data_IF_430350354576
#
_entry.id   IF_430350354576
#
_cell.length_a   1.000
_cell.length_b   1.000
_cell.length_c   1.000
_cell.angle_alpha   90.00
_cell.angle_beta   90.00
_cell.angle_gamma   90.00
#
_symmetry.space_group_name_H-M   'P 1'
#
loop_
_entity.id
_entity.type
_entity.pdbx_description
1 polymer ?
#
# COMPACT_ATOMS: atom_id res chain seq x y z
N UNK A 1 -0.70 1.37 2.18
CA UNK A 1 0.61 0.25 2.31
C UNK A 1 1.90 0.00 1.54
N UNK A 2 3.19 0.10 1.37
CA UNK A 2 3.73 -0.13 0.77
C UNK A 2 5.23 -1.70 0.96
N UNK A 3 6.03 -2.19 0.10
CA UNK A 3 6.96 -3.03 0.56
C UNK A 3 6.72 -3.34 1.96
N UNK A 4 7.44 -4.81 2.59
CA UNK A 4 7.67 -4.94 4.01
C UNK A 4 8.47 -4.16 4.85
N UNK A 5 9.29 -3.91 4.01
CA UNK A 5 10.50 -3.02 4.17
C UNK A 5 10.80 -2.13 5.13
N UNK A 6 9.57 -1.57 4.45
CA UNK A 6 8.95 -0.21 5.16
C UNK A 6 8.72 0.07 6.35
N UNK A 7 8.32 -1.24 7.40
CA UNK A 7 7.41 -2.04 8.46
C UNK A 7 9.31 -2.04 9.53
N UNK A 8 10.45 -2.04 8.55
CA UNK A 8 10.87 -2.56 9.33
C UNK A 8 11.95 -1.24 9.62
N UNK A 9 11.91 -0.16 8.44
CA UNK A 9 12.69 0.58 8.64
C UNK A 9 12.11 1.72 9.14
N UNK A 10 10.48 1.98 9.92
CA UNK A 10 9.71 2.56 11.20
C UNK A 10 10.21 2.00 12.25
N UNK A 11 10.50 0.34 12.22
CA UNK A 11 11.02 -0.04 13.51
C UNK A 11 12.71 0.30 13.74
N UNK A 12 13.35 0.47 12.67
CA UNK A 12 14.67 0.92 12.83
C UNK A 12 14.58 2.38 13.36
N UNK A 13 14.02 3.62 12.43
CA UNK A 13 13.92 4.45 12.95
C UNK A 13 13.71 5.14 15.00
N UNK A 14 12.44 3.88 15.03
CA UNK A 14 11.99 4.05 16.34
C UNK A 14 12.84 3.70 17.18
N UNK A 15 14.01 2.17 17.45
CA UNK A 15 14.18 1.19 18.40
C UNK A 15 15.75 1.53 18.07
N UNK A 16 16.08 1.76 17.21
CA UNK A 16 17.82 1.99 16.84
C UNK A 16 18.09 3.09 16.52
N UNK A 17 17.08 4.52 16.41
CA UNK A 17 17.91 5.71 16.11
C UNK A 17 16.90 6.64 16.60
N UNK A 18 15.83 6.37 17.48
CA UNK A 18 14.95 6.79 18.59
C UNK A 18 14.65 8.00 17.98
N UNK A 19 13.65 7.92 17.17
CA UNK A 19 12.74 8.83 16.41
C UNK A 19 11.38 9.00 16.51
N UNK A 20 10.81 10.08 17.21
CA UNK A 20 9.18 9.83 17.17
C UNK A 20 8.91 9.87 15.60
N UNK A 21 8.13 8.79 15.83
CA UNK A 21 7.31 8.44 13.94
C UNK A 21 6.10 9.41 13.78
N UNK A 22 5.45 9.69 14.77
CA UNK A 22 4.64 10.42 14.84
C UNK A 22 4.83 12.12 14.14
N UNK A 23 6.27 12.73 14.40
CA UNK A 23 6.94 13.88 13.87
C UNK A 23 7.57 13.85 13.02
N UNK A 24 7.38 12.47 11.90
CA UNK A 24 8.44 12.67 10.66
C UNK A 24 6.97 13.01 9.35
N UNK A 25 7.25 14.45 9.48
CA UNK A 25 6.13 15.08 8.55
C UNK A 25 6.46 15.13 7.11
N UNK A 26 8.02 15.28 6.88
CA UNK A 26 8.88 15.24 6.21
C UNK A 26 9.83 14.07 5.62
N UNK A 27 9.06 13.28 6.26
CA UNK A 27 10.06 11.96 5.94
C UNK A 27 10.46 11.38 4.66
N UNK A 28 10.23 12.09 3.45
CA UNK A 28 10.58 11.81 2.29
C UNK A 28 11.89 12.54 2.19
N UNK A 29 11.57 13.38 2.71
CA UNK A 29 13.08 14.75 2.22
C UNK A 29 14.36 14.04 3.11
N UNK A 30 13.99 14.13 4.76
CA UNK A 30 14.58 13.83 5.57
C UNK A 30 14.17 13.29 6.80
N UNK A 31 14.57 12.86 7.98
CA UNK A 31 14.24 12.21 9.21
C UNK A 31 14.28 13.33 10.30
N UNK A 32 13.69 13.80 11.11
CA UNK A 32 13.43 15.11 11.91
C UNK A 32 13.53 14.35 13.63
N UNK A 33 14.83 14.75 14.70
CA UNK A 33 14.73 14.85 15.67
C UNK A 33 15.23 15.56 16.50
N UNK A 34 14.71 16.21 17.48
CA UNK A 34 15.36 17.59 18.16
C UNK A 34 15.81 18.93 17.40
N UNK A 35 14.80 18.85 16.28
CA UNK A 35 14.81 20.19 16.14
C UNK A 35 15.76 19.94 14.70
N UNK A 36 16.70 18.44 14.22
CA UNK A 36 17.75 18.17 13.45
C UNK A 36 17.06 17.64 12.13
N UNK A 37 16.93 18.12 10.95
CA UNK A 37 17.25 16.97 9.78
C UNK A 37 18.17 16.17 9.33
N UNK A 38 17.67 15.20 9.03
CA UNK A 38 18.37 14.08 8.90
C UNK A 38 18.21 13.42 7.11
N UNK A 39 18.87 13.90 6.28
CA UNK A 39 18.17 13.44 4.84
C UNK A 39 19.00 12.20 4.58
N UNK A 40 19.88 11.67 5.62
CA UNK A 40 20.49 9.90 4.96
C UNK A 40 19.12 9.15 5.95
N UNK A 41 18.35 9.55 6.75
CA UNK A 41 17.74 8.48 7.11
C UNK A 41 16.33 9.01 6.48
N UNK A 42 16.35 9.56 5.38
CA UNK A 42 15.19 9.77 4.56
C UNK A 42 14.21 8.51 3.63
N UNK A 43 13.28 8.83 3.19
CA UNK A 43 12.73 7.72 2.37
C UNK A 43 13.04 7.93 0.81
N UNK A 44 13.53 8.74 0.44
CA UNK A 44 14.39 9.06 -0.85
C UNK A 44 16.04 8.13 -0.46
N UNK A 45 16.58 8.91 0.32
CA UNK A 45 17.67 7.99 0.42
C UNK A 45 17.96 6.15 0.28
N UNK A 46 16.78 5.80 0.89
CA UNK A 46 16.83 4.52 1.12
C UNK A 46 16.31 4.06 -0.71
N UNK A 47 15.00 4.72 -0.93
CA UNK A 47 14.26 4.16 -2.41
C UNK A 47 15.70 4.63 -3.21
N UNK A 48 16.11 5.49 -3.32
CA UNK A 48 17.43 5.61 -4.11
C UNK A 48 19.01 4.25 -3.94
N UNK A 49 18.90 4.10 -2.91
CA UNK A 49 19.86 2.91 -2.42
C UNK A 49 19.43 1.66 -3.06
N UNK A 50 18.03 1.83 -2.77
CA UNK A 50 17.27 0.23 -2.91
C UNK A 50 17.10 0.14 -4.52
N UNK A 51 16.95 1.03 -4.91
CA UNK A 51 16.91 1.31 -6.79
C UNK A 51 18.63 0.83 -7.17
N UNK A 52 19.67 1.43 -6.77
CA UNK A 52 20.39 1.28 -7.09
C UNK A 52 21.27 -0.30 -6.44
N UNK A 53 21.05 -1.20 -5.80
CA UNK A 53 20.85 -2.20 -5.16
C UNK A 53 20.11 -3.00 -5.97
N UNK A 54 19.14 -2.92 -7.16
CA UNK A 54 18.42 -3.89 -7.67
C UNK A 54 18.84 -4.26 -8.71
N UNK A 55 19.27 -2.97 -8.86
CA UNK A 55 20.13 -3.31 -10.75
C UNK A 55 21.58 -4.27 -10.32
N UNK A 56 22.25 -3.86 -9.36
CA UNK A 56 23.81 -5.03 -9.45
C UNK A 56 23.47 -5.81 -8.58
N UNK A 57 22.25 -6.39 -7.38
CA UNK A 57 22.18 -7.42 -7.28
C UNK A 57 21.52 -7.96 -6.79
N UNK A 58 20.66 -9.51 -6.54
CA UNK A 58 19.62 -9.97 -6.59
C UNK A 58 18.45 -9.45 -5.17
N UNK A 59 18.12 -8.17 -5.57
CA UNK A 59 17.65 -7.55 -4.44
C UNK A 59 16.37 -7.00 -4.65
N UNK A 60 15.27 -7.19 -4.88
CA UNK A 60 13.77 -6.13 -5.42
C UNK A 60 13.82 -4.82 -4.52
N UNK A 61 13.50 -4.46 -5.75
CA UNK A 61 13.18 -2.49 -5.58
C UNK A 61 12.33 -2.43 -4.54
N UNK A 62 12.52 -1.63 -3.71
CA UNK A 62 11.47 -1.34 -2.73
C UNK A 62 11.29 0.08 -2.79
N UNK A 63 11.48 1.02 -3.40
CA UNK A 63 11.56 2.12 -3.58
C UNK A 63 9.79 2.95 -4.12
N UNK A 64 9.91 4.08 -3.01
CA UNK A 64 8.44 4.39 -3.06
C UNK A 64 8.52 5.60 -3.21
N UNK A 65 7.53 6.24 -3.15
CA UNK A 65 7.36 7.84 -3.08
C UNK A 65 7.38 8.95 -4.85
N UNK A 66 7.55 7.81 -5.85
CA UNK A 66 7.47 7.58 -7.06
C UNK A 66 6.38 8.99 -7.56
N UNK A 67 5.15 8.66 -7.42
CA UNK A 67 3.78 9.70 -7.58
C UNK A 67 4.35 10.80 -6.87
N UNK A 68 4.34 10.59 -5.53
CA UNK A 68 5.12 12.14 -4.89
C UNK A 68 5.54 12.53 -5.29
N UNK A 69 6.72 12.63 -5.30
CA UNK A 69 7.91 13.02 -6.22
C UNK A 69 7.47 13.65 -7.95
N UNK A 70 6.98 12.99 -8.58
CA UNK A 70 7.22 12.98 -9.86
C UNK A 70 6.24 14.61 -10.45
N UNK A 71 6.65 15.06 -11.48
CA UNK A 71 5.95 16.43 -11.92
C UNK A 71 6.17 17.84 -10.83
N UNK A 72 6.70 17.35 -9.60
CA UNK A 72 6.95 18.74 -8.71
C UNK A 72 8.24 18.61 -8.45
N UNK A 73 9.05 17.74 -8.22
CA UNK A 73 10.42 18.26 -7.63
C UNK A 73 10.99 17.13 -8.91
N UNK A 74 10.78 15.87 -9.39
CA UNK A 74 12.03 15.49 -10.15
C UNK A 74 10.86 15.06 -11.53
N UNK A 75 11.77 14.85 -12.67
CA UNK A 75 10.61 14.62 -13.68
C UNK A 75 10.73 13.20 -13.70
N UNK A 76 9.46 12.84 -14.66
CA UNK A 76 8.76 11.52 -14.71
C UNK A 76 10.50 9.79 -14.71
N UNK A 77 9.90 8.69 -14.43
CA UNK A 77 11.17 7.84 -14.20
C UNK A 77 12.58 8.71 -13.35
N UNK A 78 12.38 9.58 -12.29
CA UNK A 78 13.50 10.14 -11.82
C UNK A 78 14.19 9.19 -10.87
N UNK A 79 13.62 7.97 -10.27
CA UNK A 79 15.18 6.84 -9.26
C UNK A 79 15.91 6.79 -10.62
N UNK A 80 15.54 6.05 -11.73
CA UNK A 80 16.54 5.59 -12.72
C UNK A 80 17.06 6.58 -12.94
N UNK A 81 16.83 7.62 -13.52
CA UNK A 81 17.45 8.96 -14.04
C UNK A 81 18.57 9.43 -13.47
N UNK A 82 18.32 9.63 -11.53
CA UNK A 82 19.04 10.22 -10.59
C UNK A 82 20.34 9.20 -10.58
N UNK A 83 19.72 7.28 -10.21
CA UNK A 83 21.10 6.72 -9.96
C UNK A 83 22.06 6.88 -11.57
N UNK A 84 21.31 6.62 -12.74
CA UNK A 84 22.26 7.05 -13.95
C UNK A 84 23.40 7.98 -13.90
N UNK A 85 22.69 8.95 -12.90
CA UNK A 85 23.55 10.38 -13.17
C UNK A 85 24.56 10.24 -11.87
N UNK A 86 23.80 9.45 -11.38
CA UNK A 86 24.59 9.31 -9.92
C UNK A 86 26.28 8.46 -10.62
N UNK A 87 25.89 7.52 -10.42
CA UNK A 87 26.55 6.52 -11.65
C UNK A 87 27.95 7.18 -12.21
N UNK A 88 27.48 7.74 -13.48
CA UNK A 88 28.25 9.17 -14.29
C UNK A 88 29.53 9.78 -12.86
N UNK A 89 28.82 10.76 -12.16
CA UNK A 89 29.23 10.94 -11.36
C UNK A 89 30.00 10.32 -10.36
N UNK A 90 30.29 9.32 -9.86
CA UNK A 90 30.83 8.36 -8.85
C UNK A 90 31.99 7.82 -9.58
N UNK A 91 32.18 8.02 -10.90
CA UNK A 91 33.01 7.32 -12.06
C UNK A 91 33.97 8.46 -11.90
N UNK A 92 33.73 9.42 -11.15
CA UNK A 92 35.32 10.63 -10.93
C UNK A 92 35.73 10.91 -12.39
N UNK A 93 35.04 11.74 -13.11
CA UNK A 93 35.63 12.31 -14.00
C UNK A 93 35.91 13.96 -13.41
N UNK A 94 36.62 14.39 -14.14
CA UNK A 94 37.07 15.58 -13.65
C UNK A 94 36.37 16.97 -13.71
N UNK A 95 35.18 16.84 -14.73
CA UNK A 95 34.52 17.74 -14.76
C UNK A 95 32.60 16.91 -15.12
N UNK A 96 32.03 17.26 -14.34
CA UNK A 96 30.91 16.54 -14.01
C UNK A 96 29.67 18.08 -13.93
N UNK A 97 29.23 17.59 -14.77
CA UNK A 97 28.35 18.87 -15.31
C UNK A 97 27.03 18.85 -14.51
N UNK A 98 27.48 19.61 -13.20
CA UNK A 98 26.20 19.95 -12.48
C UNK A 98 25.06 20.63 -13.07
N UNK A 99 24.91 21.83 -14.17
CA UNK A 99 23.82 21.91 -15.18
C UNK A 99 23.06 20.70 -16.01
N UNK A 100 23.61 20.39 -16.90
CA UNK A 100 23.05 19.06 -17.31
C UNK A 100 22.36 18.06 -16.24
N UNK A 101 23.26 17.39 -14.79
CA UNK A 101 22.44 17.16 -13.94
C UNK A 101 20.87 17.36 -13.37
N UNK A 102 21.00 18.49 -12.95
CA UNK A 102 19.88 19.45 -12.69
C UNK A 102 19.03 19.30 -13.71
N UNK A 103 19.05 19.85 -15.00
CA UNK A 103 18.56 19.50 -16.23
C UNK A 103 17.69 17.90 -16.40
N UNK A 104 18.28 16.90 -15.98
CA UNK A 104 18.02 15.91 -16.33
C UNK A 104 17.05 15.58 -15.21
N UNK A 105 17.00 15.52 -14.40
CA UNK A 105 16.79 15.01 -12.69
C UNK A 105 15.98 16.04 -12.51
N UNK A 106 15.68 17.24 -12.34
CA UNK A 106 14.78 18.35 -11.75
C UNK A 106 13.15 18.40 -12.49
N UNK A 107 12.19 18.50 -11.85
CA UNK A 107 11.04 19.28 -13.01
C UNK A 107 11.25 20.46 -13.25
N UNK A 108 10.60 20.92 -14.43
CA UNK A 108 10.95 22.07 -14.61
C UNK A 108 10.08 23.60 -13.51
N UNK A 109 8.87 22.72 -13.28
CA UNK A 109 8.00 23.44 -11.94
C UNK A 109 9.01 23.70 -10.24
N UNK A 110 9.45 22.97 -10.32
CA UNK A 110 10.73 22.75 -9.02
C UNK A 110 11.77 24.19 -9.46
N UNK A 111 12.20 24.06 -10.82
CA UNK A 111 13.37 24.68 -11.11
C UNK A 111 12.98 26.23 -10.87
N UNK A 112 11.70 26.21 -12.13
CA UNK A 112 11.39 27.90 -11.51
C UNK A 112 10.51 28.40 -10.49
N UNK A 113 10.24 27.67 -9.36
CA UNK A 113 10.05 27.56 -7.97
C UNK A 113 11.35 28.35 -7.25
N UNK A 114 12.41 27.32 -7.84
CA UNK A 114 13.94 27.23 -6.73
C UNK A 114 14.11 29.45 -7.63
N UNK A 115 14.02 29.46 -9.05
CA UNK A 115 14.59 30.62 -9.59
C UNK A 115 13.62 31.61 -9.08
N UNK A 116 12.27 31.29 -8.48
CA UNK A 116 11.16 32.61 -8.09
C UNK A 116 12.04 32.59 -6.68
N UNK A 117 12.01 31.82 -5.49
CA UNK A 117 13.03 32.27 -4.14
C UNK A 117 14.12 32.32 -4.32
N UNK A 118 14.85 32.67 -5.33
CA UNK A 118 16.15 33.08 -4.95
C UNK A 118 17.03 32.00 -4.84
N UNK A 119 16.81 30.43 -4.98
CA UNK A 119 17.33 29.52 -4.87
C UNK A 119 18.59 28.94 -6.08
N UNK A 120 19.45 29.06 -6.08
CA UNK A 120 20.54 28.11 -6.88
C UNK A 120 20.61 26.63 -7.29
N UNK A 121 19.89 25.84 -7.56
CA UNK A 121 20.00 24.33 -7.38
C UNK A 121 21.31 24.12 -7.63
N UNK A 122 22.25 24.41 -8.74
CA UNK A 122 23.89 24.18 -9.72
C UNK A 122 24.53 24.26 -8.28
N UNK A 123 24.95 25.60 -7.92
CA UNK A 123 26.24 25.63 -6.52
C UNK A 123 26.04 24.53 -5.76
N UNK A 124 24.60 24.95 -5.03
CA UNK A 124 23.98 24.02 -3.95
C UNK A 124 24.66 22.60 -3.64
N UNK A 125 24.36 22.17 -5.63
CA UNK A 125 24.67 20.39 -5.15
C UNK A 125 26.45 20.37 -5.43
N UNK A 126 26.75 21.46 -6.29
CA UNK A 126 28.14 21.02 -6.38
C UNK A 126 28.64 21.00 -5.85
N UNK A 127 28.45 22.61 -4.30
CA UNK A 127 29.33 22.19 -2.83
C UNK A 127 28.76 20.75 -2.32
N UNK A 128 27.76 20.54 -2.31
CA UNK A 128 27.89 18.98 -1.19
C UNK A 128 27.92 17.65 -2.01
N UNK A 129 28.30 17.89 -3.02
CA UNK A 129 28.25 16.56 -3.82
C UNK A 129 30.05 16.83 -4.45
N UNK A 130 30.39 17.82 -5.15
CA UNK A 130 31.75 17.67 -5.16
C UNK A 130 32.44 18.40 -4.41
N UNK A 131 32.35 18.52 -3.41
CA UNK A 131 33.31 18.91 -2.14
C UNK A 131 33.58 17.27 -1.36
N UNK A 132 32.70 16.43 -1.72
CA UNK A 132 32.59 15.42 -1.45
C UNK A 132 32.19 13.80 -2.08
N UNK A 133 33.58 14.30 -3.16
CA UNK A 133 33.74 13.55 -4.03
C UNK A 133 34.17 12.07 -3.62
N UNK A 134 33.57 10.91 -4.38
CA UNK A 134 33.55 9.70 -3.52
C UNK A 134 35.11 9.56 -3.82
N UNK A 135 35.88 8.55 -2.27
CA UNK A 135 37.37 8.37 -2.27
C UNK A 135 37.07 7.35 -2.30
N UNK A 136 35.83 6.13 -2.18
CA UNK A 136 36.54 4.42 -1.84
C UNK A 136 36.62 4.01 -3.10
N UNK A 137 37.95 3.22 -2.91
CA UNK A 137 38.26 2.14 -4.44
C UNK A 137 36.59 1.20 -4.83
N UNK A 138 36.16 1.18 -3.84
CA UNK A 138 35.02 0.45 -3.72
C UNK A 138 33.53 1.34 -4.90
N UNK A 139 33.17 0.59 -5.59
CA UNK A 139 32.25 1.21 -6.75
C UNK A 139 30.76 1.06 -5.72
N UNK A 140 30.79 0.04 -4.88
CA UNK A 140 29.23 0.41 -4.65
C UNK A 140 29.32 1.56 -3.78
N UNK A 141 30.08 1.79 -2.43
CA UNK A 141 30.56 2.60 -1.72
C UNK A 141 30.75 4.18 -2.08
N UNK A 142 31.37 4.22 -3.58
CA UNK A 142 31.52 5.40 -4.20
C UNK A 142 29.87 5.77 -4.78
N UNK A 143 29.19 5.35 -5.03
CA UNK A 143 28.06 5.38 -5.40
C UNK A 143 26.83 5.85 -4.49
N UNK A 144 27.34 4.85 -3.14
CA UNK A 144 26.72 5.37 -1.51
C UNK A 144 27.02 6.32 -1.18
N UNK A 145 28.05 7.22 -1.60
CA UNK A 145 28.87 8.57 -0.78
C UNK A 145 28.38 9.28 -1.84
N UNK A 146 27.67 9.48 -3.18
CA UNK A 146 27.34 9.78 -3.60
C UNK A 146 25.61 10.39 -3.40
N UNK A 147 24.83 9.28 -3.33
CA UNK A 147 23.33 9.03 -2.73
C UNK A 147 23.46 10.05 -1.82
N UNK A 148 24.49 9.65 -0.63
CA UNK A 148 24.40 10.71 0.58
C UNK A 148 24.50 12.23 0.08
N UNK A 149 25.29 12.24 -0.34
CA UNK A 149 25.94 13.75 -1.16
C UNK A 149 24.75 14.70 -1.70
N UNK A 150 24.33 13.86 -2.37
CA UNK A 150 22.82 13.86 -3.40
C UNK A 150 21.78 14.26 -1.99
N UNK A 151 21.25 13.35 -1.54
CA UNK A 151 20.13 13.99 -0.51
C UNK A 151 20.29 14.81 0.34
N UNK A 152 21.74 14.95 0.99
CA UNK A 152 22.36 16.18 1.28
C UNK A 152 21.93 17.53 1.10
N UNK A 153 22.92 17.73 -0.45
CA UNK A 153 22.46 18.80 -0.91
C UNK A 153 20.84 19.58 -1.43
N UNK A 154 20.14 17.76 -1.72
CA UNK A 154 18.44 17.96 -1.82
C UNK A 154 17.79 18.59 0.04
N UNK A 155 18.45 18.07 0.94
CA UNK A 155 18.53 18.64 2.38
C UNK A 155 18.73 20.51 2.29
N UNK A 156 19.97 20.70 1.92
CA UNK A 156 20.23 22.13 2.11
C UNK A 156 19.32 22.95 1.44
N UNK A 157 18.99 22.62 -0.21
CA UNK A 157 17.88 23.51 -0.91
C UNK A 157 16.58 23.39 0.26
N UNK A 158 16.01 22.43 0.79
CA UNK A 158 14.66 23.25 1.56
C UNK A 158 14.51 23.58 2.99
N UNK A 159 16.13 23.69 3.58
CA UNK A 159 16.56 24.46 4.32
C UNK A 159 16.57 25.92 4.08
N UNK A 160 17.13 26.45 2.76
CA UNK A 160 17.15 27.96 2.38
C UNK A 160 15.86 28.46 2.44
N UNK A 161 14.95 27.53 1.82
CA UNK A 161 13.47 28.35 1.53
C UNK A 161 12.38 27.16 1.93
N UNK A 162 11.51 27.27 3.00
CA UNK A 162 10.88 26.52 2.95
C UNK A 162 9.41 26.35 2.33
N UNK A 163 9.10 27.38 1.56
CA UNK A 163 7.79 27.65 0.64
C UNK A 163 8.38 26.61 -0.89
N UNK A 164 9.77 26.36 -0.63
CA UNK A 164 9.94 25.21 -1.96
C UNK A 164 9.16 23.93 -1.55
N UNK A 165 8.30 23.51 -0.08
CA UNK A 165 7.49 22.38 0.11
C UNK A 165 6.52 22.74 -1.33
N UNK A 166 6.19 21.43 -1.10
CA UNK A 166 4.49 21.85 -2.17
C UNK A 166 3.48 21.76 -1.53
N UNK A 167 2.91 22.71 -2.44
CA UNK A 167 1.18 22.98 -1.41
C UNK A 167 0.34 21.79 -1.36
N UNK A 168 0.14 20.76 -1.81
CA UNK A 168 -0.53 19.85 -1.73
C UNK A 168 0.13 18.42 -0.89
N UNK A 169 1.41 18.19 -0.84
CA UNK A 169 2.33 17.01 -0.76
C UNK A 169 1.92 16.20 0.40
N UNK A 170 1.40 15.04 0.26
CA UNK A 170 2.00 13.50 0.95
C UNK A 170 3.27 13.33 0.86
N UNK A 171 4.39 14.28 1.66
CA UNK A 171 5.77 14.20 2.06
C UNK A 171 5.48 13.44 2.94
N UNK A 172 4.91 12.60 3.86
CA UNK A 172 4.24 11.29 4.69
C UNK A 172 4.35 10.07 3.39
N UNK A 173 5.51 9.98 2.91
CA UNK A 173 5.51 8.51 2.08
C UNK A 173 4.96 7.28 2.47
N UNK A 174 5.45 7.25 3.41
CA UNK A 174 5.18 5.81 4.10
C UNK A 174 3.94 5.61 5.29
N UNK A 175 3.39 6.26 5.52
CA UNK A 175 2.68 6.79 6.87
C UNK A 175 1.69 5.58 7.16
N UNK A 176 0.93 5.04 5.71
CA UNK A 176 0.67 3.77 6.23
C UNK A 176 1.07 2.73 6.99
N UNK A 177 2.40 2.78 6.49
CA UNK A 177 3.58 1.65 7.37
C UNK A 177 3.67 2.09 8.36
N UNK A 178 4.00 3.44 8.92
CA UNK A 178 4.04 3.91 9.92
C UNK A 178 3.04 3.21 10.97
N UNK A 179 1.60 3.81 10.52
CA UNK A 179 0.33 3.79 11.09
C UNK A 179 0.38 2.15 11.37
N UNK A 180 0.53 1.34 10.54
CA UNK A 180 0.20 -0.15 10.97
C UNK A 180 1.68 -0.51 11.75
N UNK A 181 2.84 -0.02 11.85
CA UNK A 181 4.13 -0.15 12.72
C UNK A 181 3.89 0.34 14.10
N UNK A 182 2.72 1.17 14.88
CA UNK A 182 2.42 1.65 15.48
C UNK A 182 0.74 1.42 16.30
N UNK A 183 -0.10 1.14 15.49
CA UNK A 183 -1.00 0.80 16.06
C UNK A 183 -1.59 -0.79 15.87
N UNK A 184 -0.18 -1.72 15.05
CA UNK A 184 -0.49 -3.35 15.07
C UNK A 184 1.20 -4.15 16.18
N UNK A 185 2.01 -3.05 15.90
CA UNK A 185 3.38 -4.01 16.87
C UNK A 185 3.87 -2.87 17.72
N UNK A 186 3.33 -1.37 18.27
CA UNK A 186 3.44 -0.63 19.30
C UNK A 186 3.63 -1.18 20.61
N UNK A 187 2.22 -2.18 20.49
CA UNK A 187 2.27 -2.66 21.62
C UNK A 187 3.18 -4.31 22.18
N UNK A 188 3.98 -4.17 21.00
CA UNK A 188 4.58 -5.54 21.39
C UNK A 188 6.46 -4.84 21.78
N UNK A 189 6.63 -5.89 22.83
CA UNK A 189 7.82 -5.90 23.43
C UNK A 189 9.15 -4.99 22.19
N UNK A 190 9.97 -4.18 22.75
CA UNK A 190 10.90 -3.60 21.72
C UNK A 190 11.77 -4.44 21.75
N UNK A 191 12.31 -5.45 22.89
CA UNK A 191 13.34 -6.67 22.39
C UNK A 191 13.06 -7.52 21.61
N UNK A 192 11.66 -8.26 21.31
CA UNK A 192 10.79 -8.87 20.30
C UNK A 192 11.10 -8.53 18.93
N UNK A 193 11.09 -6.99 18.46
CA UNK A 193 11.00 -6.17 17.56
C UNK A 193 12.31 -5.83 17.67
N UNK A 194 13.25 -5.66 18.19
CA UNK A 194 15.03 -5.66 17.53
C UNK A 194 15.75 -6.18 16.29
N UNK A 195 14.79 -7.36 16.23
CA UNK A 195 15.79 -8.31 15.11
C UNK A 195 15.19 -7.62 13.59
N UNK A 196 13.60 -7.04 13.33
CA UNK A 196 13.03 -5.94 12.87
C UNK A 196 13.86 -4.80 12.32
N UNK A 197 14.35 -4.06 13.26
CA UNK A 197 15.10 -2.65 13.57
C UNK A 197 16.02 -2.74 12.57
N UNK A 198 15.91 -2.84 11.33
CA UNK A 198 17.36 -2.49 10.79
C UNK A 198 16.69 -1.92 9.49
N UNK A 199 17.57 -1.65 8.43
CA UNK A 199 17.62 -0.94 6.84
C UNK A 199 18.38 -2.57 5.80
N UNK A 200 18.33 -3.29 6.25
CA UNK A 200 18.78 -4.68 5.20
C UNK A 200 17.35 -4.46 4.34
N UNK A 201 17.67 -4.33 3.05
CA UNK A 201 16.18 -4.89 2.22
C UNK A 201 15.62 -6.06 1.88
N UNK A 202 16.49 -6.95 1.99
CA UNK A 202 15.86 -8.43 2.30
C UNK A 202 15.44 -8.82 3.83
N UNK A 203 14.39 -9.91 3.24
CA UNK A 203 14.05 -10.36 5.02
C UNK A 203 14.86 -11.79 5.15
N UNK A 204 15.38 -12.00 6.59
CA UNK A 204 16.01 -13.65 6.87
C UNK A 204 14.88 -14.10 7.69
N UNK A 205 15.61 -15.28 7.48
CA UNK A 205 14.34 -16.20 8.54
C UNK A 205 14.25 -15.94 9.92
N UNK A 206 15.28 -15.07 11.11
CA UNK A 206 15.15 -14.51 12.10
C UNK A 206 13.97 -13.40 12.15
N UNK A 207 14.74 -12.35 11.35
CA UNK A 207 13.42 -11.35 10.74
C UNK A 207 11.99 -12.09 10.39
N UNK A 208 11.74 -12.90 10.14
CA UNK A 208 10.70 -13.17 9.21
C UNK A 208 9.46 -14.19 11.13
N UNK A 209 10.49 -15.04 11.61
CA UNK A 209 10.10 -15.22 13.01
C UNK A 209 9.79 -14.17 14.25
N UNK A 210 10.50 -12.96 14.25
CA UNK A 210 10.29 -11.74 14.86
C UNK A 210 8.83 -11.57 14.48
N UNK A 211 8.58 -10.86 13.36
CA UNK A 211 7.58 -10.38 12.70
C UNK A 211 6.53 -11.35 12.94
N UNK A 212 6.12 -12.57 12.47
CA UNK A 212 5.03 -13.27 13.06
C UNK A 212 4.56 -13.44 14.64
N UNK A 213 5.84 -13.30 15.19
CA UNK A 213 5.97 -13.42 16.87
C UNK A 213 5.00 -12.24 17.03
N UNK A 214 5.60 -11.36 16.61
CA UNK A 214 5.06 -10.00 17.05
C UNK A 214 3.23 -9.95 16.62
N UNK A 215 3.19 -9.85 15.18
CA UNK A 215 1.49 -10.24 14.62
C UNK A 215 0.64 -10.99 15.93
N UNK A 216 1.39 -12.26 15.87
CA UNK A 216 0.70 -13.26 16.50
C UNK A 216 0.49 -13.02 18.09
N UNK A 217 0.76 -12.01 18.58
CA UNK A 217 0.85 -11.42 20.14
C UNK A 217 0.13 -9.97 20.21
N UNK A 218 -0.75 -9.35 18.95
CA UNK A 218 -1.66 -8.75 18.81
C UNK A 218 -2.65 -9.02 18.12
N UNK A 219 -4.49 -8.49 18.30
CA UNK A 219 -5.29 -8.93 17.69
C UNK A 219 -5.43 -8.71 16.50
N UNK A 220 -4.96 -7.60 16.15
CA UNK A 220 -4.59 -6.92 14.56
C UNK A 220 -3.89 -7.35 13.84
N UNK A 221 -2.71 -8.03 14.59
CA UNK A 221 -1.53 -8.46 13.80
C UNK A 221 -1.93 -10.33 13.16
N UNK A 222 -2.83 -10.78 14.53
CA UNK A 222 -3.68 -11.90 14.24
C UNK A 222 -4.01 -12.21 12.95
N UNK A 223 -5.21 -11.04 13.18
CA UNK A 223 -5.93 -11.59 12.06
C UNK A 223 -4.92 -11.23 10.73
N UNK A 224 -3.81 -10.25 10.37
CA UNK A 224 -3.12 -10.22 8.86
C UNK A 224 -2.26 -11.57 9.33
N UNK A 225 -1.64 -12.27 10.11
CA UNK A 225 -1.41 -13.66 9.91
C UNK A 225 -2.12 -14.66 9.37
N UNK A 226 -3.64 -14.52 10.21
CA UNK A 226 -4.47 -15.38 9.21
C UNK A 226 -4.85 -14.84 7.35
N UNK A 227 -4.62 -14.15 7.67
CA UNK A 227 -4.86 -13.74 5.77
C UNK A 227 -3.26 -14.16 5.18
N UNK A 228 -2.41 -14.20 5.96
CA UNK A 228 -1.12 -14.80 5.07
C UNK A 228 -1.09 -16.36 4.86
N UNK A 229 -1.76 -16.78 6.07
CA UNK A 229 -1.94 -18.37 6.10
C UNK A 229 -2.62 -18.78 4.87
N UNK A 230 -3.76 -17.78 4.62
CA UNK A 230 -4.82 -18.27 3.32
C UNK A 230 -4.27 -17.87 2.08
N UNK A 231 -3.65 -16.78 1.97
CA UNK A 231 -2.86 -16.63 0.39
C UNK A 231 -1.31 -17.25 0.45
N UNK A 232 -0.94 -18.07 1.40
CA UNK A 232 0.75 -18.79 1.37
C UNK A 232 -0.21 -20.29 0.68
N UNK A 233 -1.05 -20.92 1.01
CA UNK A 233 -1.86 -21.53 0.40
C UNK A 233 -1.74 -21.92 -0.92
N UNK A 234 -2.00 -20.81 -1.73
CA UNK A 234 -2.41 -20.69 -3.36
C UNK A 234 -0.81 -20.28 -3.65
N UNK A 235 0.22 -20.33 -2.98
CA UNK A 235 1.66 -20.72 -3.39
C UNK A 235 1.60 -18.99 -4.17
N UNK A 236 2.19 -17.65 -3.06
CA UNK A 236 2.09 -16.48 -3.78
C UNK A 236 3.53 -16.18 -4.57
N UNK A 237 4.40 -16.82 -4.13
CA UNK A 237 5.76 -16.91 -5.38
C UNK A 237 5.56 -17.68 -6.57
N UNK A 238 4.48 -18.23 -6.81
CA UNK A 238 4.34 -18.35 -8.14
C UNK A 238 3.89 -17.04 -9.06
N UNK A 239 4.25 -17.08 -10.22
CA UNK A 239 3.86 -16.30 -11.19
C UNK A 239 2.49 -16.57 -12.04
N UNK A 240 2.26 -15.52 -11.82
CA UNK A 240 0.86 -15.42 -12.32
C UNK A 240 -0.55 -14.53 -11.93
N UNK A 241 -1.14 -13.93 -12.66
CA UNK A 241 -2.39 -13.04 -12.43
C UNK A 241 -3.37 -14.03 -11.37
N UNK A 242 -3.20 -14.74 -11.05
CA UNK A 242 -4.76 -15.62 -10.96
C UNK A 242 -4.76 -15.90 -9.38
N UNK A 243 -3.55 -15.32 -8.45
CA UNK A 243 -3.58 -15.38 -7.10
C UNK A 243 -5.40 -14.26 -6.59
N UNK A 244 -5.65 -13.23 -7.42
CA UNK A 244 -6.61 -12.95 -6.85
C UNK A 244 -7.71 -13.37 -7.03
N UNK A 245 -8.42 -13.90 -8.30
CA UNK A 245 -8.96 -15.18 -9.23
C UNK A 245 -9.01 -15.92 -7.73
N UNK A 246 -8.35 -16.59 -7.18
CA UNK A 246 -8.14 -18.08 -6.13
C UNK A 246 -8.72 -17.56 -4.81
N UNK A 247 -7.89 -16.13 -4.74
CA UNK A 247 -8.43 -15.69 -3.24
C UNK A 247 -10.26 -15.20 -3.43
N UNK A 248 -10.74 -14.93 -4.41
CA UNK A 248 -12.21 -14.90 -4.42
C UNK A 248 -13.12 -16.69 -4.10
N UNK A 249 -12.39 -17.71 -4.04
CA UNK A 249 -12.14 -19.00 -4.06
C UNK A 249 -12.17 -19.03 -2.70
N UNK A 250 -11.99 -18.19 -1.49
CA UNK A 250 -10.63 -18.59 -0.50
C UNK A 250 -11.87 -19.42 0.77
N UNK A 251 -12.96 -18.78 0.64
CA UNK A 251 -13.92 -19.62 1.37
C UNK A 251 -14.55 -21.47 1.16
N UNK A 252 -14.49 -21.13 0.08
CA UNK A 252 -14.89 -22.31 -0.73
C UNK A 252 -14.23 -23.64 -0.62
N UNK A 253 -12.45 -23.27 -0.98
CA UNK A 253 -11.57 -24.18 -0.96
C UNK A 253 -10.83 -24.40 0.37
N UNK A 254 -10.92 -23.50 1.55
CA UNK A 254 -10.75 -23.63 3.42
C UNK A 254 -11.88 -25.01 3.49
N UNK A 255 -13.07 -24.94 3.10
CA UNK A 255 -14.18 -25.53 3.70
C UNK A 255 -14.23 -27.44 2.70
N UNK A 256 -13.63 -27.58 1.50
CA UNK A 256 -13.78 -28.58 0.59
C UNK A 256 -12.21 -28.82 1.26
N UNK A 257 -11.17 -28.39 1.21
CA UNK A 257 -9.89 -29.14 1.15
C UNK A 257 -9.69 -28.99 2.78
N UNK A 258 -9.83 -30.37 3.44
CA UNK A 258 -9.92 -30.91 4.94
C UNK A 258 -8.30 -30.99 5.10
N UNK A 259 -6.75 -30.84 4.13
CA UNK A 259 -5.67 -30.19 4.59
C UNK A 259 -5.25 -29.00 4.14
N UNK A 260 -6.57 -28.11 4.39
CA UNK A 260 -5.56 -26.90 3.80
C UNK A 260 -4.91 -26.24 4.62
N UNK A 261 -5.17 -26.07 5.73
CA UNK A 261 -4.41 -25.24 6.97
C UNK A 261 -3.00 -25.88 7.11
N UNK A 262 -2.94 -27.71 6.86
CA UNK A 262 -1.05 -27.70 6.79
C UNK A 262 -0.56 -27.49 5.26
N UNK A 263 -1.21 -27.34 4.73
CA UNK A 263 -0.46 -26.85 3.24
C UNK A 263 -0.49 -25.91 3.49
N UNK A 264 -0.87 -25.07 3.73
CA UNK A 264 -1.09 -23.78 4.06
C UNK A 264 0.45 -23.41 5.16
N UNK A 265 0.52 -24.04 6.37
CA UNK A 265 1.56 -23.73 7.29
C UNK A 265 2.74 -24.20 6.74
N UNK A 266 2.89 -25.64 6.09
CA UNK A 266 3.75 -26.07 5.17
C UNK A 266 4.92 -24.93 4.79
N UNK A 267 4.19 -23.92 3.81
CA UNK A 267 4.95 -22.69 3.18
C UNK A 267 6.09 -22.00 4.16
N UNK A 268 5.67 -21.81 5.40
CA UNK A 268 6.11 -21.33 6.28
C UNK A 268 7.53 -22.34 7.16
N UNK A 269 8.18 -22.27 6.23
CA UNK A 269 9.09 -23.68 6.77
C UNK A 269 10.34 -22.83 8.18
N UNK A 270 10.08 -23.85 9.12
CA UNK A 270 10.74 -23.80 10.44
C UNK A 270 10.07 -22.58 11.10
N UNK A 271 9.15 -22.51 10.73
CA UNK A 271 8.12 -21.07 11.97
C UNK A 271 7.29 -22.14 12.30
N UNK A 272 6.98 -22.05 13.70
CA UNK A 272 5.82 -22.27 14.71
C UNK A 272 4.57 -21.49 14.11
N UNK A 273 3.33 -22.03 13.53
CA UNK A 273 2.26 -20.89 13.54
C UNK A 273 1.52 -21.43 14.44
N UNK A 274 1.00 -20.79 15.52
CA UNK A 274 -0.23 -21.08 17.00
C UNK A 274 -1.26 -21.73 16.26
N UNK A 275 -2.05 -22.54 17.66
CA UNK A 275 -3.26 -22.84 16.52
C UNK A 275 -4.44 -22.24 16.87
N UNK A 276 -4.07 -21.26 17.64
CA UNK A 276 -5.42 -20.17 17.63
C UNK A 276 -5.29 -19.43 16.83
N UNK A 277 -4.10 -19.32 15.80
CA UNK A 277 -4.21 -18.29 14.54
C UNK A 277 -5.36 -19.27 13.85
N UNK A 278 -5.16 -20.62 13.41
CA UNK A 278 -6.26 -21.42 12.67
C UNK A 278 -7.26 -21.59 12.70
N UNK A 279 -8.01 -21.29 14.07
CA UNK A 279 -9.09 -21.25 14.68
C UNK A 279 -9.74 -20.11 14.02
N UNK A 280 -9.72 -19.00 14.09
CA UNK A 280 -10.14 -18.11 13.08
C UNK A 280 -10.28 -17.85 11.56
N UNK A 281 -9.00 -18.81 10.76
CA UNK A 281 -9.29 -18.94 9.62
C UNK A 281 -10.69 -18.75 8.82
N UNK A 282 -11.98 -19.69 9.18
CA UNK A 282 -13.47 -19.30 8.85
C UNK A 282 -13.59 -17.95 8.64
N UNK A 283 -13.50 -17.11 9.83
CA UNK A 283 -13.64 -15.98 10.40
C UNK A 283 -13.10 -14.62 9.04
N UNK A 284 -11.60 -15.14 8.95
CA UNK A 284 -11.06 -14.44 7.77
C UNK A 284 -11.36 -14.66 6.44
N UNK A 285 -11.80 -15.74 6.31
CA UNK A 285 -12.25 -16.30 4.78
C UNK A 285 -13.63 -15.38 4.48
N UNK A 286 -14.35 -15.30 5.46
CA UNK A 286 -15.62 -13.89 5.48
C UNK A 286 -15.13 -13.00 5.46
N UNK A 287 -14.03 -12.07 5.98
CA UNK A 287 -13.41 -10.67 5.64
C UNK A 287 -13.16 -11.09 4.19
N UNK A 288 -12.17 -11.74 3.70
CA UNK A 288 -11.49 -11.72 2.15
C UNK A 288 -13.04 -11.90 1.46
N UNK A 289 -13.85 -12.79 1.54
CA UNK A 289 -15.28 -12.47 0.51
C UNK A 289 -15.98 -11.29 0.71
N UNK A 290 -16.12 -10.68 1.93
CA UNK A 290 -16.89 -9.63 2.33
C UNK A 290 -15.80 -7.84 1.39
N UNK A 291 -14.35 -7.98 1.43
CA UNK A 291 -13.75 -7.21 0.82
C UNK A 291 -14.00 -7.52 -0.34
N UNK A 292 -13.65 -8.54 -0.89
CA UNK A 292 -14.21 -8.82 -3.23
C UNK A 292 -15.60 -8.46 -2.86
N UNK A 293 -16.34 -8.73 -2.25
CA UNK A 293 -18.10 -8.48 -2.45
C UNK A 293 -17.76 -6.49 -2.76
N UNK A 294 -17.33 -5.92 -1.69
CA UNK A 294 -17.38 -4.57 -1.80
C UNK A 294 -16.20 -3.87 -3.04
N UNK A 295 -15.00 -4.51 -3.09
CA UNK A 295 -14.15 -3.87 -4.44
C UNK A 295 -14.77 -4.28 -5.77
N UNK A 296 -15.53 -4.98 -6.03
CA UNK A 296 -16.04 -5.95 -7.03
C UNK A 296 -17.41 -4.97 -7.79
N UNK A 297 -17.88 -4.80 -6.74
CA UNK A 297 -19.49 -4.29 -6.04
C UNK A 297 -19.03 -2.57 -6.98
N UNK A 298 -18.21 -1.93 -6.35
CA UNK A 298 -17.66 -0.65 -6.75
C UNK A 298 -16.71 -0.50 -7.88
N UNK A 299 -16.48 -1.70 -8.78
CA UNK A 299 -15.53 -1.87 -9.94
C UNK A 299 -17.23 -1.83 -11.33
N UNK A 300 -18.20 -2.62 -10.42
CA UNK A 300 -19.51 -2.33 -11.38
C UNK A 300 -20.27 -1.62 -11.45
N UNK A 301 -20.68 -0.27 -10.36
CA UNK A 301 -21.39 0.59 -10.16
C UNK A 301 -20.85 1.73 -10.94
N UNK A 302 -19.41 2.05 -11.09
CA UNK A 302 -18.18 2.54 -11.92
C UNK A 302 -18.42 2.28 -13.49
N UNK A 303 -18.31 0.78 -13.94
CA UNK A 303 -18.59 0.62 -15.08
C UNK A 303 -20.15 0.92 -15.62
N UNK A 304 -21.06 0.84 -14.54
CA UNK A 304 -22.59 1.15 -14.89
C UNK A 304 -23.16 2.67 -15.34
N UNK A 305 -22.46 3.42 -14.01
CA UNK A 305 -22.51 4.53 -14.22
C UNK A 305 -21.49 5.42 -15.12
N UNK A 306 -20.38 5.00 -15.60
CA UNK A 306 -19.96 5.55 -16.81
C UNK A 306 -20.82 5.06 -18.00
N UNK A 307 -21.05 4.12 -18.16
CA UNK A 307 -21.75 3.32 -19.54
C UNK A 307 -22.64 4.61 -19.74
N UNK A 308 -24.02 5.21 -18.38
CA UNK A 308 -25.12 6.09 -18.83
C UNK A 308 -24.25 7.61 -18.72
N UNK A 309 -23.31 7.61 -18.44
CA UNK A 309 -22.74 9.01 -18.44
C UNK A 309 -22.59 8.76 -19.68
N UNK A 310 -21.84 8.32 -20.88
CA UNK A 310 -21.96 7.74 -22.22
C UNK A 310 -22.66 8.08 -23.26
N UNK A 311 -23.60 7.63 -22.03
CA UNK A 311 -24.99 7.94 -23.05
C UNK A 311 -26.03 9.14 -22.62
N UNK A 312 -25.30 9.80 -22.39
CA UNK A 312 -25.88 11.45 -22.06
C UNK A 312 -27.27 11.08 -20.65
N UNK A 313 -27.29 10.54 -20.19
CA UNK A 313 -27.76 9.46 -19.22
C UNK A 313 -28.01 10.22 -18.16
N UNK A 314 -28.86 11.13 -17.62
CA UNK A 314 -28.47 11.21 -15.67
C UNK A 314 -29.25 10.40 -14.85
N UNK A 315 -30.06 9.38 -15.37
CA UNK A 315 -31.01 8.43 -14.79
C UNK A 315 -30.25 7.03 -14.91
N UNK A 316 -30.57 6.17 -13.90
CA UNK A 316 -30.02 5.16 -13.41
C UNK A 316 -32.18 3.86 -13.28
N UNK A 317 -32.27 3.29 -13.78
CA UNK A 317 -33.83 2.33 -13.60
C UNK A 317 -33.43 0.78 -12.94
N UNK A 318 -33.94 0.89 -11.90
CA UNK A 318 -33.49 -1.28 -11.71
C UNK A 318 -33.50 -1.97 -13.03
N UNK A 319 -34.53 -1.95 -14.12
CA UNK A 319 -34.35 -2.43 -15.09
C UNK A 319 -32.91 -2.49 -15.97
N UNK A 320 -32.56 -1.37 -15.70
CA UNK A 320 -30.82 -1.08 -16.02
C UNK A 320 -30.07 -2.12 -15.15
N UNK A 321 -30.02 -2.25 -14.25
CA UNK A 321 -29.62 -2.85 -13.27
C UNK A 321 -29.59 -4.40 -13.75
N UNK A 322 -30.75 -4.83 -13.97
CA UNK A 322 -31.16 -6.16 -13.70
C UNK A 322 -30.71 -6.99 -15.25
N UNK A 323 -30.45 -5.80 -16.64
CA UNK A 323 -30.35 -5.86 -17.66
C UNK A 323 -28.54 -5.98 -17.46
N UNK A 324 -28.46 -5.43 -16.70
CA UNK A 324 -26.73 -5.42 -16.38
C UNK A 324 -26.08 -6.73 -16.18
N UNK A 325 -26.61 -6.73 -14.68
CA UNK A 325 -26.41 -8.16 -13.68
C UNK A 325 -26.58 -9.72 -15.16
N UNK A 326 -27.95 -9.18 -15.61
CA UNK A 326 -28.20 -10.40 -16.62
C UNK A 326 -27.28 -10.73 -18.06
N UNK A 327 -26.97 -9.68 -18.67
CA UNK A 327 -26.40 -9.27 -19.93
C UNK A 327 -25.04 -9.52 -19.78
N UNK A 328 -24.05 -9.11 -18.66
CA UNK A 328 -22.92 -9.31 -18.27
C UNK A 328 -21.99 -9.75 -18.80
N UNK A 329 -21.10 -10.16 -19.07
CA UNK A 329 -19.75 -11.41 -18.95
C UNK A 329 -18.61 -11.14 -18.47
N UNK A 330 -19.32 -9.89 -17.57
CA UNK A 330 -17.79 -9.72 -16.40
C UNK A 330 -18.17 -10.85 -15.26
N UNK A 331 -17.30 -11.54 -15.14
CA UNK A 331 -17.13 -12.55 -13.73
C UNK A 331 -17.57 -12.03 -12.60
N UNK A 332 -16.95 -10.90 -12.60
CA UNK A 332 -17.44 -10.12 -11.19
C UNK A 332 -18.74 -10.40 -10.93
N UNK A 333 -19.55 -10.21 -11.51
CA UNK A 333 -21.66 -10.34 -11.92
C UNK A 333 -21.64 -11.68 -11.12
N UNK A 334 -21.47 -12.70 -11.09
CA UNK A 334 -21.37 -13.94 -10.85
C UNK A 334 -20.90 -13.83 -9.62
N UNK A 335 -19.53 -13.85 -9.32
CA UNK A 335 -19.16 -13.54 -7.80
C UNK A 335 -19.82 -12.71 -7.10
N UNK A 336 -20.53 -11.58 -7.38
CA UNK A 336 -21.36 -10.87 -6.33
C UNK A 336 -22.55 -11.74 -6.00
N UNK A 337 -23.06 -11.82 -7.40
CA UNK A 337 -23.98 -12.89 -6.83
C UNK A 337 -23.98 -14.04 -5.73
N UNK A 338 -23.05 -14.99 -6.39
CA UNK A 338 -22.68 -15.90 -5.22
C UNK A 338 -22.76 -15.02 -3.67
N UNK A 339 -21.73 -14.53 -3.54
CA UNK A 339 -21.37 -13.75 -2.25
C UNK A 339 -22.34 -13.30 -1.66
N UNK A 340 -23.64 -12.62 -2.32
CA UNK A 340 -24.74 -12.02 -1.65
C UNK A 340 -25.58 -13.12 -0.72
N UNK A 341 -25.44 -14.80 -2.29
CA UNK A 341 -26.38 -16.07 -1.47
C UNK A 341 -25.55 -16.45 -0.16
N UNK A 342 -24.06 -15.97 -0.17
CA UNK A 342 -23.30 -16.55 0.75
C UNK A 342 -23.75 -15.61 2.03
N UNK A 343 -23.74 -14.90 2.38
CA UNK A 343 -24.56 -13.57 2.97
C UNK A 343 -25.38 -14.04 3.51
N UNK A 344 -26.78 -14.01 3.24
CA UNK A 344 -27.75 -14.75 3.48
C UNK A 344 -27.89 -16.19 3.83
N UNK A 345 -27.05 -16.91 3.77
CA UNK A 345 -26.96 -18.25 4.29
C UNK A 345 -26.25 -19.00 5.05
N UNK A 346 -24.50 -18.45 5.22
CA UNK A 346 -24.00 -19.19 5.40
C UNK A 346 -22.78 -17.97 6.15
N UNK A 347 -23.34 -16.86 6.43
CA UNK A 347 -22.23 -15.69 7.33
C UNK A 347 -23.53 -14.85 7.93
N UNK A 348 -24.56 -15.61 8.11
CA UNK A 348 -25.73 -15.02 9.37
C UNK A 348 -25.69 -14.79 10.76
N UNK A 349 -24.48 -15.61 11.38
CA UNK A 349 -23.77 -14.78 12.71
C UNK A 349 -22.54 -14.35 12.59
N UNK A 350 -21.53 -13.88 11.36
CA UNK A 350 -20.64 -13.42 11.66
C UNK A 350 -20.46 -12.08 11.54
N UNK A 351 -21.69 -11.79 10.44
CA UNK A 351 -22.11 -10.16 9.70
C UNK A 351 -22.52 -9.55 11.03
N UNK A 352 -23.49 -9.93 11.60
CA UNK A 352 -24.21 -8.68 12.72
C UNK A 352 -23.03 -8.53 13.89
N UNK A 353 -22.07 -9.40 13.83
CA UNK A 353 -20.71 -8.72 14.87
C UNK A 353 -19.63 -8.61 14.44
N UNK A 354 -19.40 -8.32 12.77
CA UNK A 354 -18.54 -7.57 12.49
C UNK A 354 -19.31 -6.29 12.59
N UNK A 355 -20.45 -5.91 11.92
CA UNK A 355 -21.34 -4.79 12.09
C UNK A 355 -20.97 -3.98 13.57
N UNK A 356 -21.48 -4.63 14.94
CA UNK A 356 -21.16 -4.37 16.35
C UNK A 356 -19.61 -4.24 16.52
N UNK A 357 -18.47 -4.57 16.08
CA UNK A 357 -17.28 -4.35 15.69
C UNK A 357 -16.82 -3.20 15.56
N UNK A 358 -17.38 -3.04 14.02
CA UNK A 358 -17.62 -1.67 13.57
C UNK A 358 -17.84 -0.37 13.97
N UNK A 359 -19.10 -0.66 14.88
CA UNK A 359 -19.31 0.39 15.62
C UNK A 359 -18.82 0.67 16.92
N UNK A 360 -18.37 -0.45 17.84
CA UNK A 360 -17.21 -0.17 18.36
C UNK A 360 -16.09 0.46 18.68
N UNK A 361 -15.73 0.53 17.05
CA UNK A 361 -14.24 1.03 16.82
C UNK A 361 -15.23 2.40 16.32
N UNK A 362 -15.82 3.07 16.66
CA UNK A 362 -16.83 4.18 15.61
C UNK A 362 -16.18 4.51 14.14
N UNK A 363 -16.56 3.64 13.63
CA UNK A 363 -16.38 3.27 11.93
C UNK A 363 -17.83 3.67 11.62
N UNK A 364 -18.76 4.53 12.12
CA UNK A 364 -20.08 4.72 11.95
C UNK A 364 -20.65 4.58 10.48
N UNK A 365 -20.06 5.32 9.49
CA UNK A 365 -20.32 5.19 7.91
C UNK A 365 -20.52 4.05 7.46
N UNK A 366 -19.01 3.03 7.52
CA UNK A 366 -19.00 1.81 7.50
C UNK A 366 -20.06 0.75 7.91
N UNK A 367 -19.99 0.98 9.52
CA UNK A 367 -21.18 0.26 10.13
C UNK A 367 -22.87 0.14 9.37
N UNK A 368 -23.53 1.57 9.19
CA UNK A 368 -24.43 2.28 8.54
C UNK A 368 -24.82 1.45 7.11
N UNK A 369 -23.12 1.16 6.24
CA UNK A 369 -23.43 0.93 5.22
C UNK A 369 -23.94 -0.26 5.04
N UNK A 370 -22.89 -1.10 6.13
CA UNK A 370 -23.20 -3.05 6.39
C UNK A 370 -24.39 -3.66 7.02
N UNK A 371 -25.60 -2.34 7.56
CA UNK A 371 -26.43 -2.33 8.21
C UNK A 371 -27.62 -2.28 7.14
N UNK A 372 -27.48 -1.57 6.22
CA UNK A 372 -28.54 -1.41 4.92
C UNK A 372 -28.23 -2.56 4.18
N UNK A 373 -26.93 -3.41 4.23
CA UNK A 373 -26.71 -4.37 3.38
C UNK A 373 -27.42 -5.44 3.84
N UNK A 374 -27.07 -5.46 5.69
CA UNK A 374 -28.06 -6.64 6.16
C UNK A 374 -29.31 -6.88 6.37
N UNK A 375 -30.22 -5.50 6.04
CA UNK A 375 -31.34 -5.67 5.97
C UNK A 375 -31.78 -5.95 4.53
N UNK A 376 -30.88 -5.73 3.58
CA UNK A 376 -31.18 -6.46 2.10
C UNK A 376 -31.63 -7.66 2.33
N UNK A 377 -30.69 -8.74 2.93
CA UNK A 377 -30.42 -9.86 3.55
C UNK A 377 -31.23 -10.15 4.10
N UNK A 378 -31.62 -9.74 5.06
CA UNK A 378 -33.31 -10.03 5.84
C UNK A 378 -34.32 -9.72 5.23
N UNK A 379 -34.41 -8.72 4.57
CA UNK A 379 -35.56 -8.40 3.47
C UNK A 379 -35.53 -9.32 2.88
N UNK A 380 -34.70 -10.25 1.95
CA UNK A 380 -35.04 -11.37 1.00
C UNK A 380 -35.07 -10.51 -0.16
N UNK A 381 -34.38 -9.22 -0.12
CA UNK A 381 -34.37 -8.44 -2.02
C UNK A 381 -33.14 -9.07 -2.56
N UNK A 382 -33.85 -8.45 -3.72
CA UNK A 382 -32.71 -9.57 -4.87
C UNK A 382 -31.41 -8.63 -4.58
N UNK A 383 -30.08 -9.72 -5.72
CA UNK A 383 -29.18 -8.69 -5.27
C UNK A 383 -29.48 -6.62 -5.93
N UNK A 384 -29.86 -7.10 -7.47
CA UNK A 384 -30.30 -5.63 -7.98
C UNK A 384 -30.80 -4.56 -7.24
N UNK A 385 -32.13 -4.94 -6.76
CA UNK A 385 -32.47 -3.91 -5.63
C UNK A 385 -31.48 -3.69 -4.42
N UNK A 386 -31.13 -4.67 -3.47
CA UNK A 386 -30.25 -4.61 -2.78
C UNK A 386 -28.63 -3.32 -3.45
N UNK A 387 -28.56 -3.53 -4.24
CA UNK A 387 -27.30 -2.64 -5.26
C UNK A 387 -27.45 -1.25 -5.04
N UNK A 388 -29.23 -1.46 -5.74
CA UNK A 388 -29.80 0.50 -6.15
C UNK A 388 -29.73 0.87 -4.25
N UNK A 389 -30.21 -0.20 -3.23
CA UNK A 389 -30.25 0.49 -2.11
C UNK A 389 -28.80 0.79 -1.43
N UNK A 390 -27.88 0.14 -2.11
CA UNK A 390 -26.36 0.94 -1.48
C UNK A 390 -25.46 1.93 -2.41
N UNK A 391 -26.05 1.91 -3.40
CA UNK A 391 -25.84 3.06 -4.40
C UNK A 391 -26.54 4.04 -3.41
N UNK A 392 -28.13 4.40 -3.44
CA UNK A 392 -28.83 5.39 -2.46
C UNK A 392 -27.80 5.90 -1.19
N UNK A 393 -27.50 4.73 -0.36
CA UNK A 393 -26.96 5.05 0.99
C UNK A 393 -25.96 5.73 0.81
N UNK A 394 -25.14 5.33 -0.24
CA UNK A 394 -23.79 6.08 -0.49
C UNK A 394 -23.81 7.74 -1.33
N UNK A 395 -25.19 8.40 -1.48
CA UNK A 395 -25.45 9.20 -2.19
C UNK A 395 -24.97 9.49 -3.55
N UNK A 396 -24.95 8.15 -4.18
CA UNK A 396 -24.95 7.92 -5.71
C UNK A 396 -25.51 8.35 -6.58
N UNK A 397 -27.08 7.95 -6.17
CA UNK A 397 -28.20 7.87 -6.72
C UNK A 397 -29.15 8.64 -5.79
N UNK A 398 -30.25 9.29 -6.09
CA UNK A 398 -31.58 9.72 -5.42
C UNK A 398 -32.59 9.09 -6.29
N UNK A 399 -33.99 8.82 -5.13
CA UNK A 399 -34.65 8.60 -6.09
C UNK A 399 -35.81 9.38 -6.33
N UNK A 400 -36.10 9.20 -7.69
CA UNK A 400 -36.91 10.45 -8.44
C UNK A 400 -38.18 9.66 -8.40
N UNK A 401 -38.70 8.78 -8.82
CA UNK A 401 -40.19 8.01 -8.80
C UNK A 401 -39.43 6.76 -8.49
N UNK A 402 -40.95 5.91 -8.90
CA UNK A 402 -40.56 4.15 -8.58
C UNK A 402 -39.60 3.51 -9.86
N UNK A 403 -39.01 3.08 -9.28
CA UNK A 403 -38.06 2.03 -9.86
C UNK A 403 -37.24 3.35 -10.52
N UNK A 404 -36.99 4.93 -10.54
CA UNK A 404 -35.93 5.83 -11.16
C UNK A 404 -35.63 6.55 -10.24
N UNK A 405 -34.32 6.34 -10.57
CA UNK A 405 -33.21 7.29 -9.70
C UNK A 405 -32.51 8.39 -10.53
N UNK A 406 -31.55 9.54 -10.16
CA UNK A 406 -30.92 10.64 -10.65
C UNK A 406 -29.63 10.38 -10.15
N UNK A 407 -28.72 10.12 -11.34
CA UNK A 407 -26.79 10.08 -10.79
C UNK A 407 -26.94 11.40 -10.20
N UNK A 408 -26.58 11.57 -8.81
CA UNK A 408 -26.28 12.61 -8.28
C UNK A 408 -24.70 12.97 -7.37
N UNK A 409 -23.96 11.89 -7.58
CA UNK A 409 -22.45 12.18 -7.51
C UNK A 409 -22.07 11.14 -8.31
N UNK A 410 -21.71 11.16 -9.54
CA UNK A 410 -20.91 10.16 -10.84
C UNK A 410 -19.70 9.98 -9.91
N UNK A 411 -19.18 8.64 -9.79
CA UNK A 411 -17.48 8.45 -9.90
C UNK A 411 -16.29 9.31 -10.60
N UNK A 412 -15.85 10.27 -9.92
CA UNK A 412 -14.55 10.56 -10.78
C UNK A 412 -13.67 9.40 -11.44
N UNK A 413 -13.04 9.67 -13.15
CA UNK A 413 -12.26 8.60 -13.72
C UNK A 413 -11.15 8.75 -13.11
N UNK A 414 -10.41 9.79 -12.51
CA UNK A 414 -9.51 10.27 -11.64
C UNK A 414 -9.40 9.44 -10.37
N UNK A 415 -10.38 9.55 -9.63
CA UNK A 415 -10.77 8.85 -8.48
C UNK A 415 -10.63 7.29 -8.31
N UNK A 416 -9.67 6.78 -7.82
CA UNK A 416 -8.96 5.20 -8.04
C UNK A 416 -10.47 4.47 -7.86
N UNK A 417 -10.72 3.82 -8.31
CA UNK A 417 -11.65 2.79 -7.25
C UNK A 417 -11.06 2.23 -5.99
N UNK A 418 -11.98 2.10 -4.90
CA UNK A 418 -11.49 2.26 -3.56
C UNK A 418 -10.44 1.36 -3.20
N UNK A 419 -9.15 1.69 -3.40
CA UNK A 419 -7.76 0.71 -3.90
C UNK A 419 -8.33 -0.35 -2.69
N UNK A 420 -8.56 -1.44 -3.58
CA UNK A 420 -8.58 -2.55 -2.63
C UNK A 420 -8.12 -2.97 -1.92
N UNK A 421 -8.89 -2.73 -0.50
CA UNK A 421 -8.06 -3.27 0.94
C UNK A 421 -6.65 -4.05 1.02
N UNK A 422 -5.88 -3.44 0.83
CA UNK A 422 -4.55 -3.59 0.55
C UNK A 422 -4.11 -4.80 -0.50
N UNK A 423 -4.61 -5.10 -0.91
CA UNK A 423 -5.52 -6.84 -1.33
C UNK A 423 -3.54 -7.47 -2.02
N UNK A 424 -3.48 -6.34 -2.65
CA UNK A 424 -1.80 -6.69 -3.97
C UNK A 424 -0.40 -6.15 -2.26
N UNK A 425 -0.71 -5.33 -1.48
CA UNK A 425 0.19 -5.14 -0.14
C UNK A 425 0.36 -6.95 0.23
N UNK A 426 -0.89 -7.56 1.00
CA UNK A 426 -1.07 -8.68 1.71
C UNK A 426 -0.56 -9.77 1.10
N UNK A 427 -1.26 -9.92 -0.48
CA UNK A 427 -0.07 -11.01 -1.21
C UNK A 427 1.74 -10.50 -1.37
N UNK A 428 1.87 -9.43 -1.59
CA UNK A 428 3.43 -8.92 -1.62
C UNK A 428 4.37 -8.84 -0.41
N UNK A 429 3.51 -8.58 1.00
CA UNK A 429 3.38 -9.50 2.35
C UNK A 429 4.28 -10.92 2.16
N UNK A 430 2.94 -11.56 2.11
CA UNK A 430 2.84 -12.82 2.29
C UNK A 430 4.21 -13.42 1.61
N UNK A 431 3.79 -13.34 0.26
CA UNK A 431 5.51 -13.58 -0.38
C UNK A 431 6.71 -13.57 0.20
N UNK A 432 7.14 -12.09 0.34
CA UNK A 432 8.49 -11.71 1.38
C UNK A 432 8.41 -12.52 2.66
N UNK A 433 7.32 -12.92 3.48
CA UNK A 433 7.53 -13.86 4.61
C UNK A 433 7.69 -15.45 4.07
N UNK A 434 6.88 -15.64 3.30
CA UNK A 434 7.18 -17.24 2.77
C UNK A 434 8.49 -17.63 2.04
N UNK A 435 9.22 -16.25 1.40
CA UNK A 435 10.71 -16.62 0.54
C UNK A 435 11.69 -16.39 1.79
N UNK A 436 11.66 -15.41 2.58
CA UNK A 436 12.04 -15.28 4.02
C UNK A 436 12.25 -16.59 4.94
N UNK A 437 11.00 -16.85 4.82
CA UNK A 437 11.32 -18.46 5.66
C UNK A 437 11.56 -19.52 5.01
N UNK A 438 11.96 -19.53 3.81
CA UNK A 438 12.65 -20.38 2.88
C UNK A 438 14.07 -20.42 2.71
N UNK A 439 14.56 -19.19 2.94
CA UNK A 439 16.16 -18.91 2.67
C UNK A 439 16.90 -18.46 3.83
N UNK A 440 17.09 -19.92 5.14
CA UNK A 440 17.84 -19.77 5.64
C UNK A 440 17.98 -20.92 6.58
#
# INVERSE_FOLDING_TARGET
MYDLFWVKYSLYLKLERNFDLAKQDRLFLWAEKNGKKEPEESVLYYSLLSRYFSQIKEIKDVSVGKRAASGWLFKKKWTDRIIHEIEIFAKGTDEFDFQEFVDKVFSSEFKTKCDRNEVDLVPILEESMGANRPSSDDTEERVKEAITSFVKGLGKVFEVEEDLHGIDNNEVVIGPNIDFTERVLGKVSDSDLQPLANTDYRFNKREIKAFIHALNSTEKGSYLLRSFILIAYFNPTSTGNSIKDKLRRVSHLYKEDENFSNQAKSKFKGINIPEKILEGLEESCFFWDLNFFLGDGEDIARKLLNEKKKEEKSSLSLKDVERYFKNSKNPKVDYIEEIYKRLQERWQTNFPHFIEDLKERNESDVAEYMEILSDCIEGNLEIEEAFMKLLENQDTIEKEADDLYIIIKPYSDSSPSASFYAVNQAINWTRRVVEGSRNG
#
